data_IF_346994044742
#
_entry.id   IF_346994044742
#
_cell.length_a   1.000
_cell.length_b   1.000
_cell.length_c   1.000
_cell.angle_alpha   90.00
_cell.angle_beta   90.00
_cell.angle_gamma   90.00
#
_symmetry.space_group_name_H-M   'P 1'
#
loop_
_entity.id
_entity.type
_entity.pdbx_description
1 polymer ?
#
# COMPACT_ATOMS: atom_id res chain seq x y z
N UNK A 1 -10.34 10.76 -20.45
CA UNK A 1 -9.14 11.64 -20.60
C UNK A 1 -8.64 10.84 -18.82
N UNK A 2 -7.39 9.94 -18.78
CA UNK A 2 -7.05 9.75 -17.67
C UNK A 2 -5.39 10.19 -17.58
N UNK A 3 -5.17 10.82 -16.54
CA UNK A 3 -3.92 11.62 -16.28
C UNK A 3 -3.31 11.50 -14.85
N UNK A 4 -1.92 10.36 -15.19
CA UNK A 4 -1.13 10.15 -13.86
C UNK A 4 -0.23 10.61 -13.31
N UNK A 5 0.02 11.67 -12.21
CA UNK A 5 0.88 12.30 -11.35
C UNK A 5 1.47 11.71 -10.53
N UNK A 6 2.45 11.83 -10.54
CA UNK A 6 4.24 11.19 -9.87
C UNK A 6 4.16 12.29 -8.73
N UNK A 7 3.67 12.39 -7.09
CA UNK A 7 3.90 13.34 -6.69
C UNK A 7 4.74 13.03 -5.58
N UNK A 8 5.94 13.63 -4.90
CA UNK A 8 7.24 13.23 -4.12
C UNK A 8 6.37 13.64 -2.70
N UNK A 9 6.76 13.12 -1.70
CA UNK A 9 6.01 13.96 -0.63
C UNK A 9 6.76 14.08 0.07
N UNK A 10 8.08 14.14 0.15
CA UNK A 10 9.33 14.83 0.53
C UNK A 10 9.17 16.39 0.21
N UNK A 11 8.92 17.04 -0.89
CA UNK A 11 8.33 18.47 -0.94
C UNK A 11 7.18 18.85 -0.26
N UNK A 12 7.22 19.88 0.66
CA UNK A 12 6.67 20.53 1.11
C UNK A 12 5.12 21.13 0.34
N UNK A 13 5.11 21.27 -0.66
CA UNK A 13 4.54 22.12 -1.68
C UNK A 13 3.80 20.86 -2.54
N UNK A 14 4.20 19.55 -2.71
CA UNK A 14 3.50 18.73 -2.99
C UNK A 14 2.81 17.66 -2.27
N UNK A 15 2.96 18.31 -1.04
CA UNK A 15 2.38 17.82 0.23
C UNK A 15 0.88 18.67 -0.06
N UNK A 16 1.32 19.89 0.29
CA UNK A 16 0.18 20.62 0.02
C UNK A 16 -1.14 19.88 -1.12
N UNK A 17 -0.01 20.22 -2.12
CA UNK A 17 -1.15 19.61 -3.66
C UNK A 17 -1.69 18.76 -3.04
N UNK A 18 -1.39 17.55 -2.80
CA UNK A 18 -1.65 16.09 -2.26
C UNK A 18 -3.05 15.74 -1.44
N UNK A 19 -2.99 16.49 -0.51
CA UNK A 19 -4.21 17.34 0.10
C UNK A 19 -5.44 17.66 -0.10
N UNK A 20 -4.49 19.02 -1.01
CA UNK A 20 -6.04 19.03 -2.07
C UNK A 20 -6.51 18.20 -2.81
N UNK A 21 -5.81 17.34 -3.42
CA UNK A 21 -6.33 16.56 -4.30
C UNK A 21 -7.27 15.71 -3.54
N UNK A 22 -6.88 15.18 -2.24
CA UNK A 22 -7.94 13.83 -1.41
C UNK A 22 -9.06 14.97 -1.38
N UNK A 23 -9.24 15.95 -1.40
CA UNK A 23 -10.98 16.71 -1.06
C UNK A 23 -11.40 16.89 -2.42
N UNK A 24 -11.07 16.40 -3.25
CA UNK A 24 -12.13 16.27 -4.78
C UNK A 24 -12.77 14.96 -4.86
N UNK A 25 -14.13 14.85 -5.07
CA UNK A 25 -14.93 13.68 -5.18
C UNK A 25 -14.91 12.65 -6.46
N UNK A 26 -14.00 13.51 -7.47
CA UNK A 26 -13.63 12.69 -8.72
C UNK A 26 -12.31 11.76 -9.48
N UNK A 27 -11.42 12.30 -7.82
CA UNK A 27 -9.80 11.85 -8.17
C UNK A 27 -9.76 10.77 -7.11
N UNK A 28 -9.09 9.25 -7.80
CA UNK A 28 -8.99 8.03 -7.37
C UNK A 28 -7.73 8.38 -6.50
N UNK A 29 -7.14 8.08 -5.63
CA UNK A 29 -5.85 7.60 -5.35
C UNK A 29 -5.24 7.17 -5.07
N UNK A 30 -4.58 5.79 -5.88
CA UNK A 30 -3.97 4.65 -5.73
C UNK A 30 -2.70 5.23 -4.68
N UNK A 31 -3.04 5.02 -3.19
CA UNK A 31 -1.85 4.39 -2.50
C UNK A 31 -1.74 3.45 -2.04
N UNK A 32 -0.19 2.97 -2.68
CA UNK A 32 0.15 2.10 -2.32
C UNK A 32 0.20 1.77 -0.57
N UNK A 33 -0.62 1.25 0.14
CA UNK A 33 -0.81 1.23 1.52
C UNK A 33 0.50 0.44 2.06
N UNK A 34 0.96 -0.12 1.23
CA UNK A 34 1.75 -1.49 2.08
C UNK A 34 3.38 -0.95 0.82
N UNK A 35 5.01 -1.78 1.61
CA UNK A 35 6.36 -1.57 0.79
C UNK A 35 5.55 -2.31 0.01
N UNK A 36 6.54 -2.58 -1.11
CA UNK A 36 6.27 -3.55 -2.27
C UNK A 36 6.92 -4.83 -2.36
N UNK A 37 7.66 -4.96 -0.78
CA UNK A 37 7.65 -6.10 0.14
C UNK A 37 6.90 -7.06 0.60
N UNK A 38 5.58 -6.29 1.12
CA UNK A 38 4.13 -6.41 1.78
C UNK A 38 3.36 -6.47 0.53
N UNK A 39 3.01 -5.71 -0.40
CA UNK A 39 2.26 -5.93 -1.09
C UNK A 39 2.48 -7.07 -2.33
N UNK A 40 3.51 -8.07 -2.41
CA UNK A 40 4.13 -8.87 -2.87
C UNK A 40 3.47 -10.42 -2.10
N UNK A 41 3.70 -9.95 -0.60
CA UNK A 41 3.28 -11.05 0.63
C UNK A 41 2.12 -11.14 0.51
N UNK A 42 1.14 -10.01 0.30
CA UNK A 42 0.01 -10.20 0.66
C UNK A 42 -0.77 -10.92 -1.27
N UNK A 43 -0.40 -10.96 -2.34
CA UNK A 43 -0.16 -11.35 -3.69
C UNK A 43 0.22 -12.45 -3.31
N UNK A 44 1.05 -12.89 -3.00
CA UNK A 44 0.97 -14.52 -2.62
C UNK A 44 0.65 -15.08 -1.94
N UNK A 45 0.31 -14.95 -0.75
CA UNK A 45 -0.89 -15.44 0.16
C UNK A 45 -2.08 -15.28 -0.74
N UNK A 46 -2.90 -14.28 -1.00
CA UNK A 46 -4.01 -14.57 -1.78
C UNK A 46 -4.23 -15.37 -2.84
N UNK A 47 -2.82 -15.59 -3.84
CA UNK A 47 -3.06 -16.40 -4.67
C UNK A 47 -3.04 -17.80 -4.34
N UNK A 48 -2.74 -18.36 -2.74
CA UNK A 48 -2.95 -19.49 -2.33
C UNK A 48 -1.59 -20.02 -2.27
N UNK A 49 -0.19 -19.23 -2.57
CA UNK A 49 0.92 -19.90 -2.47
C UNK A 49 1.69 -19.56 -1.10
N UNK A 50 0.71 -19.29 -0.15
CA UNK A 50 1.27 -19.33 1.41
C UNK A 50 0.81 -20.84 1.98
N UNK A 51 2.07 -21.34 2.79
CA UNK A 51 1.59 -22.41 3.68
C UNK A 51 0.76 -22.00 4.89
N UNK A 52 -0.29 -22.63 5.52
CA UNK A 52 -1.13 -22.79 6.23
C UNK A 52 -0.52 -23.17 7.37
N UNK A 53 -0.28 -22.31 8.70
CA UNK A 53 0.44 -22.28 9.78
C UNK A 53 -0.57 -21.96 11.11
N UNK A 54 -0.33 -22.73 12.02
CA UNK A 54 -1.51 -22.66 13.27
C UNK A 54 -1.05 -21.00 13.96
N UNK A 55 -1.87 -20.40 14.49
CA UNK A 55 -1.30 -18.99 15.27
C UNK A 55 -0.30 -19.25 15.98
N UNK A 56 -0.07 -20.90 17.10
CA UNK A 56 0.13 -20.93 18.09
C UNK A 56 1.79 -21.42 17.32
N UNK A 57 2.34 -22.11 16.23
CA UNK A 57 3.38 -22.29 15.50
C UNK A 57 4.01 -21.13 14.59
N UNK A 58 3.48 -20.30 14.51
CA UNK A 58 3.48 -18.78 14.26
C UNK A 58 4.24 -17.94 15.03
N UNK A 59 3.37 -17.84 16.56
CA UNK A 59 4.36 -17.56 17.64
C UNK A 59 5.62 -17.88 18.12
N UNK A 60 5.88 -19.71 17.82
CA UNK A 60 7.30 -20.12 18.28
C UNK A 60 8.43 -19.39 17.27
N UNK A 61 8.13 -18.87 16.20
CA UNK A 61 8.95 -18.72 15.37
C UNK A 61 9.44 -16.90 15.45
N UNK A 62 8.70 -16.21 16.26
CA UNK A 62 9.44 -14.74 16.69
C UNK A 62 9.50 -14.79 17.83
N UNK A 63 9.47 -15.58 18.66
CA UNK A 63 9.76 -15.43 19.95
C UNK A 63 11.42 -16.35 20.32
#
# INVERSE_FOLDING_TARGET
MEIKIKIDKRNKQAKGFYEYLKTLPFIELEETRYNKKTEKAIKEAKSGKASKISLADFRKQIL
#
